data_IF_892536342553
#
_entry.id   IF_892536342553
#
_cell.length_a   1.000
_cell.length_b   1.000
_cell.length_c   1.000
_cell.angle_alpha   90.00
_cell.angle_beta   90.00
_cell.angle_gamma   90.00
#
_symmetry.space_group_name_H-M   'P 1'
#
loop_
_entity.id
_entity.type
_entity.pdbx_description
1 polymer ?
#
# COMPACT_ATOMS: atom_id res chain seq x y z
N UNK A 1 18.24 -24.37 2.91
CA UNK A 1 17.51 -23.85 3.67
C UNK A 1 18.12 -23.60 5.20
N UNK A 2 17.50 -22.00 5.62
CA UNK A 2 18.00 -21.28 6.87
C UNK A 2 16.97 -21.89 7.40
N UNK A 3 16.79 -22.16 8.97
CA UNK A 3 16.49 -22.30 10.17
C UNK A 3 16.12 -21.57 11.27
N UNK A 4 15.15 -20.24 11.36
CA UNK A 4 15.12 -19.72 12.34
C UNK A 4 13.63 -19.71 13.22
N UNK A 5 13.59 -18.57 13.85
CA UNK A 5 12.41 -18.74 14.82
C UNK A 5 11.14 -18.51 14.15
N UNK A 6 11.69 -17.83 13.02
CA UNK A 6 10.03 -16.98 12.20
C UNK A 6 10.14 -18.11 10.40
N UNK A 7 8.72 -17.94 10.19
CA UNK A 7 8.53 -18.54 9.38
C UNK A 7 9.06 -18.45 8.09
N UNK A 8 9.85 -17.16 7.96
CA UNK A 8 10.55 -16.33 6.88
C UNK A 8 10.66 -14.79 7.04
N UNK A 9 11.04 -13.64 6.12
CA UNK A 9 10.64 -12.49 6.33
C UNK A 9 9.16 -11.87 6.07
N UNK A 10 9.03 -11.32 6.78
CA UNK A 10 7.87 -10.70 6.89
C UNK A 10 7.69 -8.71 6.42
N UNK A 11 6.71 -8.42 6.25
CA UNK A 11 6.25 -6.99 5.61
C UNK A 11 6.89 -6.40 6.86
N UNK A 12 7.36 -6.53 7.77
CA UNK A 12 7.76 -5.97 9.04
C UNK A 12 8.13 -6.79 9.81
N UNK A 13 8.36 -6.78 11.33
CA UNK A 13 8.66 -7.57 12.28
C UNK A 13 7.46 -7.92 12.87
N UNK A 14 7.64 -9.03 12.60
CA UNK A 14 6.06 -9.56 13.69
C UNK A 14 5.56 -9.36 15.02
N UNK A 15 7.08 -9.18 15.45
CA UNK A 15 6.79 -8.76 16.82
C UNK A 15 6.23 -6.98 17.36
N UNK A 16 6.52 -6.34 16.02
CA UNK A 16 6.21 -5.26 16.51
C UNK A 16 4.90 -4.38 15.95
N UNK A 17 4.54 -5.18 14.75
CA UNK A 17 3.24 -4.91 13.81
C UNK A 17 2.72 -6.40 13.49
N UNK A 18 1.59 -6.64 14.13
CA UNK A 18 0.51 -7.46 14.47
C UNK A 18 0.34 -8.06 12.65
N UNK A 19 0.09 -7.23 11.84
CA UNK A 19 -0.98 -7.21 10.54
C UNK A 19 0.69 -7.53 9.67
N UNK A 20 1.78 -7.76 10.09
CA UNK A 20 2.78 -8.06 9.34
C UNK A 20 2.80 -10.07 8.14
N UNK A 21 2.54 -9.08 6.78
CA UNK A 21 2.81 -10.16 6.12
C UNK A 21 3.53 -11.33 5.86
N UNK A 22 3.61 -12.75 5.74
CA UNK A 22 5.01 -13.33 5.41
C UNK A 22 5.28 -13.10 3.90
N UNK A 23 6.45 -12.25 3.46
CA UNK A 23 6.32 -12.75 2.31
C UNK A 23 7.12 -14.31 1.51
N UNK A 24 6.41 -14.36 0.68
CA UNK A 24 6.60 -16.44 0.62
C UNK A 24 7.58 -16.28 -0.76
N UNK A 25 8.30 -15.27 -1.78
CA UNK A 25 9.25 -14.95 -2.75
C UNK A 25 9.79 -12.99 -1.92
N UNK A 26 11.34 -13.57 -1.90
CA UNK A 26 11.87 -12.50 -2.24
C UNK A 26 12.98 -12.23 -2.90
N UNK A 27 13.36 -11.35 -3.48
CA UNK A 27 14.83 -11.07 -4.26
C UNK A 27 16.11 -10.74 -3.68
N UNK A 28 16.95 -11.63 -4.06
CA UNK A 28 18.55 -11.56 -3.57
C UNK A 28 18.65 -10.31 -2.88
N UNK A 29 18.74 -8.90 -4.40
CA UNK A 29 19.18 -8.06 -4.26
C UNK A 29 18.58 -7.25 -2.86
N UNK A 30 17.00 -7.62 -2.98
CA UNK A 30 16.49 -7.13 -1.79
C UNK A 30 16.53 -7.57 -0.40
N UNK A 31 17.07 -8.77 -0.21
CA UNK A 31 17.35 -9.93 0.85
C UNK A 31 18.96 -9.20 1.45
N UNK A 32 19.54 -8.52 0.40
CA UNK A 32 21.00 -8.63 0.75
C UNK A 32 20.55 -7.08 1.07
N UNK A 33 19.74 -6.00 0.87
CA UNK A 33 19.73 -4.69 1.30
C UNK A 33 19.09 -4.41 2.77
N UNK A 34 18.55 -5.80 2.89
CA UNK A 34 17.74 -6.18 3.85
C UNK A 34 18.57 -6.65 4.98
N UNK A 35 19.31 -7.21 4.69
CA UNK A 35 20.74 -7.82 5.54
C UNK A 35 21.74 -6.64 5.80
N UNK A 36 21.96 -6.07 5.29
CA UNK A 36 22.87 -4.59 4.90
C UNK A 36 22.12 -3.81 6.37
N UNK A 37 21.13 -3.60 6.01
CA UNK A 37 19.68 -2.49 7.20
C UNK A 37 19.64 -3.52 8.50
N UNK A 38 20.82 -4.60 8.71
CA UNK A 38 20.57 -5.29 10.34
C UNK A 38 19.43 -5.89 10.57
N UNK A 39 18.56 -6.30 9.83
CA UNK A 39 17.18 -7.27 10.03
C UNK A 39 17.69 -8.42 10.44
N UNK A 40 17.33 -8.58 11.71
CA UNK A 40 17.55 -9.70 12.47
C UNK A 40 17.49 -11.21 12.12
N UNK A 41 16.83 -11.72 10.50
CA UNK A 41 16.64 -12.92 9.99
C UNK A 41 17.89 -13.22 9.14
N UNK A 42 18.74 -12.27 8.79
CA UNK A 42 19.47 -12.76 7.57
C UNK A 42 20.78 -11.60 7.42
N UNK A 43 22.16 -12.21 7.37
CA UNK A 43 22.89 -11.63 8.09
C UNK A 43 23.65 -11.80 6.10
N UNK A 44 24.60 -10.15 5.74
CA UNK A 44 24.67 -10.42 4.14
C UNK A 44 25.93 -10.88 3.96
N UNK A 45 26.50 -11.09 4.98
CA UNK A 45 28.01 -12.22 4.61
C UNK A 45 27.64 -13.82 3.88
N UNK A 46 26.19 -14.00 4.75
CA UNK A 46 25.73 -15.57 4.43
C UNK A 46 25.12 -15.43 3.32
N UNK A 47 24.41 -14.50 2.72
CA UNK A 47 23.85 -14.01 0.98
C UNK A 47 25.04 -13.84 0.15
N UNK A 48 26.49 -13.56 0.40
CA UNK A 48 27.35 -13.02 -0.60
C UNK A 48 27.85 -14.62 -1.59
N UNK A 49 28.39 -16.07 -0.53
CA UNK A 49 28.29 -16.96 -1.49
C UNK A 49 26.63 -17.93 -2.60
N UNK A 50 25.61 -17.54 -1.63
CA UNK A 50 24.51 -17.55 -2.54
C UNK A 50 24.61 -17.12 -4.09
N UNK A 51 25.01 -15.61 -4.11
CA UNK A 51 25.06 -14.56 -4.61
C UNK A 51 26.31 -15.25 -5.56
N UNK A 52 27.05 -15.81 -5.84
CA UNK A 52 27.45 -16.68 -6.75
C UNK A 52 27.58 -17.83 -6.97
N UNK A 53 26.52 -18.50 -6.54
CA UNK A 53 26.08 -19.96 -6.76
C UNK A 53 24.58 -19.91 -7.50
N UNK A 54 24.35 -21.67 -7.98
CA UNK A 54 22.90 -21.69 -8.35
C UNK A 54 22.21 -22.47 -7.28
N UNK A 55 22.25 -22.39 -5.62
CA UNK A 55 21.86 -22.74 -5.06
C UNK A 55 20.58 -21.78 -4.06
N UNK A 56 19.06 -22.51 -4.19
CA UNK A 56 17.97 -21.90 -4.07
C UNK A 56 18.41 -21.45 -2.46
N UNK A 57 17.76 -20.22 -2.06
CA UNK A 57 18.07 -20.44 -0.56
C UNK A 57 16.15 -19.97 -0.03
N UNK A 58 15.77 -20.79 0.70
CA UNK A 58 14.88 -20.49 1.61
C UNK A 58 14.82 -20.44 3.16
N UNK A 59 14.04 -19.73 3.70
CA UNK A 59 13.80 -19.44 5.30
C UNK A 59 12.74 -20.22 5.84
N UNK A 60 12.60 -20.59 6.93
CA UNK A 60 11.32 -21.77 7.16
C UNK A 60 11.85 -21.32 9.15
N UNK A 61 10.67 -21.71 9.75
CA UNK A 61 10.62 -21.68 11.34
C UNK A 61 11.29 -22.71 11.54
N UNK A 62 11.78 -23.31 12.51
CA UNK A 62 11.90 -24.46 13.04
C UNK A 62 11.49 -25.27 14.20
N UNK A 63 10.54 -24.17 14.75
CA UNK A 63 9.14 -24.59 15.96
C UNK A 63 7.78 -24.81 15.07
N UNK A 64 7.68 -24.19 13.73
CA UNK A 64 6.35 -24.90 13.03
C UNK A 64 7.26 -24.90 11.48
N UNK A 65 7.39 -25.71 10.93
CA UNK A 65 8.09 -26.20 9.71
C UNK A 65 6.81 -26.23 8.39
N UNK A 66 5.55 -26.17 9.05
CA UNK A 66 4.68 -26.00 8.23
C UNK A 66 3.88 -24.46 7.80
N UNK A 67 4.37 -23.20 8.35
CA UNK A 67 4.08 -21.70 8.96
C UNK A 67 4.03 -21.53 7.40
N UNK A 68 4.46 -21.65 6.51
CA UNK A 68 5.09 -21.26 5.22
C UNK A 68 6.60 -21.16 5.20
N UNK A 69 7.45 -20.73 3.94
CA UNK A 69 8.94 -19.98 3.85
C UNK A 69 8.77 -19.29 2.91
N UNK A 70 9.74 -18.37 2.93
CA UNK A 70 10.68 -17.51 2.09
C UNK A 70 11.46 -18.20 0.83
N UNK A 71 10.89 -17.84 0.04
CA UNK A 71 11.93 -18.39 -1.00
C UNK A 71 13.10 -17.13 -1.55
N UNK A 72 14.08 -17.28 -1.55
CA UNK A 72 14.87 -16.35 -1.98
C UNK A 72 15.63 -16.15 -3.53
N UNK A 73 15.22 -15.65 -4.43
CA UNK A 73 15.45 -16.05 -6.15
C UNK A 73 16.01 -14.91 -6.39
N UNK A 74 17.13 -14.86 -7.11
CA UNK A 74 17.74 -14.25 -8.09
C UNK A 74 17.15 -13.34 -8.87
N UNK A 75 15.90 -13.74 -9.73
CA UNK A 75 15.50 -13.05 -10.65
C UNK A 75 13.21 -13.59 -10.46
N UNK A 76 13.27 -12.01 -10.34
CA UNK A 76 11.56 -11.34 -10.32
C UNK A 76 11.70 -10.33 -11.19
N UNK A 77 10.30 -10.31 -11.80
CA UNK A 77 9.94 -8.97 -12.34
C UNK A 77 10.16 -8.07 -12.07
N UNK A 78 10.01 -6.52 -12.22
CA UNK A 78 10.41 -5.29 -11.73
C UNK A 78 9.46 -5.78 -10.41
N UNK A 79 9.97 -5.03 -9.48
CA UNK A 79 9.29 -4.63 -7.81
C UNK A 79 8.82 -3.38 -7.98
N UNK A 80 7.51 -3.78 -7.32
CA UNK A 80 6.61 -2.88 -7.08
C UNK A 80 6.55 -1.79 -5.79
N UNK A 81 7.68 -1.24 -5.88
CA UNK A 81 7.43 -0.07 -4.31
C UNK A 81 8.40 -1.15 -3.17
N UNK A 82 8.29 -0.40 -1.67
CA UNK A 82 8.45 -0.86 -0.37
C UNK A 82 7.51 -2.14 -0.32
N UNK A 83 8.66 -3.32 0.29
CA UNK A 83 7.87 -4.54 0.65
C UNK A 83 8.05 -4.78 1.91
N UNK A 84 8.97 -4.60 2.42
CA UNK A 84 9.47 -4.30 4.15
C UNK A 84 9.90 -3.05 4.99
N UNK A 85 9.54 -2.82 5.80
CA UNK A 85 10.26 -1.66 6.81
C UNK A 85 10.46 -2.55 8.03
N UNK A 86 11.70 -2.10 8.35
CA UNK A 86 12.60 -2.34 9.37
C UNK A 86 13.06 -1.16 9.99
N UNK A 87 13.57 -1.51 11.45
CA UNK A 87 13.88 -0.48 12.36
C UNK A 87 15.40 -0.86 13.02
N UNK A 88 16.00 0.26 13.61
CA UNK A 88 17.02 -0.47 14.76
C UNK A 88 17.09 0.60 15.87
N UNK A 89 16.92 0.10 16.94
CA UNK A 89 16.94 1.62 18.02
C UNK A 89 18.04 1.90 18.45
N UNK A 90 18.82 1.56 18.04
CA UNK A 90 20.53 1.71 18.20
C UNK A 90 21.13 2.07 17.57
N UNK A 91 21.74 3.24 17.01
CA UNK A 91 22.28 3.28 16.04
C UNK A 91 23.07 4.47 16.69
N UNK A 92 24.78 4.31 15.82
CA UNK A 92 25.87 5.13 15.71
C UNK A 92 26.16 6.21 14.50
N UNK A 93 26.65 7.19 14.80
CA UNK A 93 27.35 7.79 13.86
C UNK A 93 28.81 8.26 13.76
N UNK A 94 29.05 7.76 12.82
CA UNK A 94 30.69 8.54 12.70
C UNK A 94 30.75 9.70 11.55
N UNK A 95 30.74 10.53 12.02
CA UNK A 95 31.18 12.10 11.57
C UNK A 95 32.26 12.49 11.39
N UNK A 96 32.33 12.50 10.06
CA UNK A 96 33.96 12.82 9.11
C UNK A 96 33.60 14.41 8.45
N UNK A 97 34.44 15.02 9.29
CA UNK A 97 34.55 16.64 8.89
C UNK A 97 35.85 17.62 8.08
N UNK A 98 35.52 17.19 6.98
CA UNK A 98 36.62 17.52 6.02
C UNK A 98 37.56 18.78 5.98
N UNK A 99 38.59 19.19 5.88
CA UNK A 99 39.05 20.26 5.51
C UNK A 99 38.67 21.09 4.09
N UNK A 100 38.60 22.47 4.46
CA UNK A 100 37.88 23.39 3.44
C UNK A 100 39.79 23.01 1.85
N UNK A 101 39.23 22.94 0.57
CA UNK A 101 40.35 23.04 -0.29
C UNK A 101 40.51 21.62 -0.90
N UNK A 102 39.73 20.35 -0.03
CA UNK A 102 40.13 18.89 -1.47
C UNK A 102 38.73 18.99 -2.15
N UNK A 103 38.51 18.26 -3.02
CA UNK A 103 37.56 17.58 -4.17
C UNK A 103 36.92 16.66 -3.14
N UNK A 104 35.95 17.08 -2.27
CA UNK A 104 35.19 16.69 -1.28
C UNK A 104 34.24 15.56 -2.20
N UNK A 105 33.76 15.40 -3.25
CA UNK A 105 33.26 14.53 -3.98
C UNK A 105 33.66 13.19 -4.15
N UNK A 106 35.63 13.17 -4.57
CA UNK A 106 36.48 12.46 -4.64
C UNK A 106 36.82 11.94 -3.49
N UNK A 107 36.87 12.69 -2.53
CA UNK A 107 37.41 12.06 -1.00
C UNK A 107 36.21 11.18 -0.41
N UNK A 108 34.93 11.60 -0.24
CA UNK A 108 33.58 10.53 -0.24
C UNK A 108 33.57 9.44 -0.72
N UNK A 109 33.71 9.38 -2.62
CA UNK A 109 33.84 8.15 -3.10
C UNK A 109 34.95 7.02 -2.67
N UNK A 110 35.73 7.57 -2.24
CA UNK A 110 37.34 6.71 -2.38
C UNK A 110 37.26 6.45 -0.71
N UNK A 111 36.54 7.08 -0.03
CA UNK A 111 36.25 6.75 1.71
C UNK A 111 35.44 5.66 1.63
N UNK A 112 33.97 5.88 1.05
CA UNK A 112 33.59 5.16 1.04
C UNK A 112 33.75 3.58 0.28
N UNK A 113 33.99 3.96 -0.73
CA UNK A 113 34.71 2.28 -1.60
C UNK A 113 35.74 1.73 -0.73
N UNK A 114 36.75 2.20 -0.04
CA UNK A 114 37.49 1.94 0.97
C UNK A 114 37.27 0.96 2.18
N UNK A 115 35.68 1.75 2.44
CA UNK A 115 35.15 0.75 3.85
C UNK A 115 34.38 -0.27 2.91
N UNK A 116 33.79 -0.30 1.21
CA UNK A 116 33.23 -1.55 1.06
C UNK A 116 34.36 -2.55 0.81
N UNK A 117 35.33 -2.14 0.15
CA UNK A 117 36.65 -2.80 0.33
C UNK A 117 37.15 -3.76 1.38
N UNK A 118 36.78 -2.89 2.47
CA UNK A 118 37.00 -3.54 3.78
C UNK A 118 35.86 -4.51 4.60
N UNK A 119 34.51 -4.39 4.23
CA UNK A 119 33.65 -5.05 4.55
C UNK A 119 33.45 -4.09 5.50
N UNK A 120 33.24 -2.84 5.34
CA UNK A 120 32.41 -2.15 6.77
C UNK A 120 31.88 -0.95 6.34
N UNK A 121 31.15 -1.38 5.44
CA UNK A 121 29.89 -0.69 4.22
C UNK A 121 28.70 -0.27 5.78
N UNK A 122 28.55 1.01 5.85
CA UNK A 122 27.31 2.02 6.57
C UNK A 122 25.81 1.22 6.51
N UNK A 123 25.38 1.03 7.02
CA UNK A 123 23.94 1.20 7.14
C UNK A 123 23.28 2.27 6.48
N UNK A 124 23.80 3.35 6.26
CA UNK A 124 23.30 4.52 5.48
C UNK A 124 24.52 5.79 5.53
N UNK A 125 24.68 6.93 4.90
CA UNK A 125 25.20 7.87 4.79
C UNK A 125 24.38 9.36 4.19
N UNK A 126 24.93 10.20 4.99
CA UNK A 126 24.65 11.60 4.17
C UNK A 126 26.00 11.98 3.88
N UNK A 127 26.18 12.83 2.90
CA UNK A 127 27.07 13.75 2.37
C UNK A 127 26.98 15.21 2.51
N UNK A 128 26.69 16.17 2.83
CA UNK A 128 26.90 17.78 3.36
C UNK A 128 28.05 18.46 2.51
N UNK A 129 28.19 18.29 1.09
CA UNK A 129 29.04 19.11 0.39
C UNK A 129 29.16 20.26 0.71
N UNK A 130 28.33 20.98 0.91
CA UNK A 130 28.42 22.87 1.95
C UNK A 130 29.41 22.64 2.90
N UNK A 131 29.32 21.68 3.88
CA UNK A 131 29.20 21.95 5.47
C UNK A 131 31.31 20.91 5.12
N UNK A 132 31.12 20.38 4.06
CA UNK A 132 32.08 18.60 4.03
C UNK A 132 32.55 18.31 4.80
N UNK A 133 30.76 18.00 5.41
CA UNK A 133 30.86 16.48 6.65
C UNK A 133 30.21 15.51 5.42
N UNK A 134 30.55 14.27 6.25
CA UNK A 134 30.31 12.84 5.92
C UNK A 134 29.92 12.18 7.29
N UNK A 135 28.70 11.99 7.36
CA UNK A 135 28.08 11.19 7.82
C UNK A 135 27.94 10.14 7.69
N UNK A 136 28.52 8.53 8.53
CA UNK A 136 28.43 7.24 8.39
C UNK A 136 27.52 6.60 9.44
N UNK A 137 26.47 6.10 9.40
CA UNK A 137 25.85 5.23 10.50
C UNK A 137 26.09 3.84 10.24
N UNK A 138 26.30 3.17 11.81
CA UNK A 138 26.19 2.14 11.88
C UNK A 138 26.06 1.07 13.19
N UNK A 139 25.79 0.23 13.22
CA UNK A 139 25.79 -1.09 14.57
C UNK A 139 26.26 -0.19 15.19
N UNK A 140 26.19 -0.53 16.29
CA UNK A 140 27.21 -0.45 17.93
C UNK A 140 28.45 -1.71 17.45
N UNK A 141 28.26 -2.68 16.87
CA UNK A 141 28.80 -3.88 16.58
C UNK A 141 30.08 -3.76 15.58
N UNK A 142 29.75 -2.86 14.56
CA UNK A 142 30.94 -2.45 13.47
C UNK A 142 30.91 -1.25 13.86
N UNK A 143 30.70 -0.29 14.48
CA UNK A 143 30.85 1.41 14.70
C UNK A 143 32.85 1.50 15.17
N UNK A 144 33.20 0.00 15.93
CA UNK A 144 34.41 0.19 16.10
C UNK A 144 35.22 0.01 15.51
N UNK A 145 34.97 -0.84 15.13
CA UNK A 145 35.72 -1.47 13.70
C UNK A 145 36.17 -0.03 12.72
N UNK A 146 34.90 0.17 12.15
CA UNK A 146 35.10 0.99 10.86
C UNK A 146 35.61 2.44 11.96
N UNK A 147 35.65 3.47 13.04
CA UNK A 147 36.23 4.35 13.46
C UNK A 147 37.73 4.07 13.33
N UNK A 148 37.93 2.54 13.83
CA UNK A 148 39.68 2.53 13.99
C UNK A 148 40.15 2.10 12.60
N UNK A 149 39.41 1.80 11.42
CA UNK A 149 39.85 1.53 10.54
C UNK A 149 39.83 3.14 9.64
N UNK A 150 39.22 4.16 9.78
CA UNK A 150 39.37 5.56 9.13
C UNK A 150 40.29 6.20 10.20
N UNK A 151 40.71 6.02 11.17
CA UNK A 151 41.58 6.49 11.89
C UNK A 151 42.90 5.63 10.80
N UNK A 152 43.25 4.89 11.15
CA UNK A 152 44.41 4.07 10.41
C UNK A 152 44.35 4.67 8.86
N UNK A 153 43.16 4.71 7.99
CA UNK A 153 43.39 5.25 6.99
C UNK A 153 44.21 6.50 6.47
N UNK A 154 44.79 7.41 7.98
CA UNK A 154 44.74 9.04 7.76
C UNK A 154 44.33 9.96 6.52
N UNK A 155 42.76 9.52 6.79
CA UNK A 155 42.12 10.41 5.94
C UNK A 155 42.14 12.37 6.92
N UNK A 156 42.40 13.07 6.06
CA UNK A 156 42.47 14.45 6.52
C UNK A 156 41.11 14.87 7.04
N UNK A 157 40.57 14.62 8.21
CA UNK A 157 39.07 14.58 8.60
C UNK A 157 39.29 14.82 9.77
N UNK A 158 38.33 15.60 10.51
CA UNK A 158 37.86 15.24 11.90
C UNK A 158 37.03 14.18 12.13
N UNK A 159 37.07 13.18 12.81
CA UNK A 159 36.59 12.25 12.92
C UNK A 159 35.85 11.76 14.22
N UNK A 160 34.73 12.37 14.38
CA UNK A 160 33.37 12.11 15.78
C UNK A 160 32.47 10.81 15.73
N UNK A 161 32.66 10.38 16.68
CA UNK A 161 31.60 9.19 16.95
C UNK A 161 30.39 9.45 17.87
N UNK A 162 29.08 9.66 17.35
CA UNK A 162 27.76 10.63 18.27
C UNK A 162 26.96 8.99 18.34
N UNK A 163 26.26 9.23 19.40
CA UNK A 163 25.41 7.94 19.86
C UNK A 163 23.88 9.02 20.09
N UNK A 164 23.07 7.96 20.44
CA UNK A 164 21.55 8.40 20.57
C UNK A 164 20.88 8.86 19.04
N UNK A 165 21.05 8.12 17.92
CA UNK A 165 20.49 7.42 17.26
C UNK A 165 19.70 6.51 16.55
N UNK A 166 18.49 7.17 15.93
CA UNK A 166 18.13 5.13 15.90
C UNK A 166 17.86 5.37 13.98
N UNK A 167 17.24 4.13 13.48
CA UNK A 167 17.09 4.21 12.47
C UNK A 167 15.96 3.71 11.89
N UNK A 168 15.28 3.89 10.64
CA UNK A 168 14.09 3.60 9.83
C UNK A 168 14.09 3.54 8.59
N UNK A 169 13.60 2.26 8.11
CA UNK A 169 14.42 2.27 6.35
C UNK A 169 12.79 1.05 5.86
N UNK A 170 12.31 1.84 4.65
CA UNK A 170 11.79 0.76 4.02
C UNK A 170 12.44 -0.08 2.65
N UNK A 171 12.31 -0.70 2.51
CA UNK A 171 12.67 -1.98 1.57
C UNK A 171 12.28 -2.70 0.13
N UNK A 172 12.67 -1.72 -0.67
CA UNK A 172 11.94 -3.21 -1.96
C UNK A 172 12.29 -2.42 -2.87
N UNK A 173 12.04 -3.29 -4.19
CA UNK A 173 12.43 -2.82 -5.64
C UNK A 173 11.64 -1.62 -5.78
N UNK A 174 12.13 -0.63 -6.46
CA UNK A 174 11.27 0.55 -7.14
C UNK A 174 11.04 1.23 -5.86
N UNK A 175 11.27 1.42 -4.69
CA UNK A 175 10.91 2.26 -3.19
C UNK A 175 10.79 3.82 -3.50
N UNK A 176 12.15 3.62 -4.27
CA UNK A 176 12.27 5.16 -4.46
C UNK A 176 11.67 6.20 -5.75
N UNK A 177 11.27 5.09 -6.42
CA UNK A 177 10.32 5.22 -7.51
C UNK A 177 9.13 5.18 -7.52
N UNK A 178 8.70 4.22 -6.46
CA UNK A 178 7.00 4.73 -6.21
C UNK A 178 6.62 5.74 -5.59
N UNK A 179 5.94 6.88 -6.32
CA UNK A 179 5.42 8.31 -5.61
C UNK A 179 4.42 8.19 -4.35
N UNK A 180 3.70 6.72 -4.14
CA UNK A 180 3.18 6.76 -2.95
C UNK A 180 3.65 5.93 -1.88
N UNK A 181 4.74 5.51 -2.30
CA UNK A 181 5.44 4.54 -1.07
C UNK A 181 6.79 5.23 -0.52
N UNK A 182 7.45 6.09 -1.77
CA UNK A 182 8.33 7.46 -1.09
C UNK A 182 7.68 8.48 -0.19
N UNK A 183 6.60 9.17 -1.00
CA UNK A 183 5.69 10.42 0.02
C UNK A 183 5.32 9.63 0.97
N UNK A 184 4.33 8.36 0.42
CA UNK A 184 3.70 7.97 2.27
C UNK A 184 5.18 7.97 3.97
N UNK A 185 6.09 7.41 3.23
CA UNK A 185 7.55 7.34 4.27
C UNK A 185 7.60 8.58 4.51
N UNK A 186 7.64 9.41 3.88
CA UNK A 186 8.18 10.77 3.68
C UNK A 186 7.25 11.46 5.01
N UNK A 187 5.70 11.57 4.41
CA UNK A 187 4.88 12.12 5.31
C UNK A 187 4.39 11.54 6.59
N UNK A 188 4.94 10.28 6.76
CA UNK A 188 5.12 10.06 8.31
C UNK A 188 5.92 10.47 9.42
N UNK A 189 7.19 10.33 9.07
CA UNK A 189 8.42 11.18 8.89
C UNK A 189 8.31 12.43 9.50
N UNK A 190 7.34 13.51 8.85
CA UNK A 190 6.86 14.85 9.32
C UNK A 190 7.08 15.39 10.66
N UNK A 191 6.95 14.53 11.62
CA UNK A 191 6.78 14.68 13.38
C UNK A 191 8.09 13.97 13.71
N UNK A 192 8.71 13.53 13.37
CA UNK A 192 10.02 12.82 13.50
C UNK A 192 11.02 13.15 13.79
N UNK A 193 11.82 13.02 14.91
CA UNK A 193 13.12 14.47 14.63
C UNK A 193 14.22 13.84 14.21
N UNK A 194 13.74 13.86 12.50
CA UNK A 194 14.79 13.34 11.38
C UNK A 194 16.51 13.92 11.65
N UNK A 195 17.24 13.09 11.54
CA UNK A 195 18.51 13.73 11.24
C UNK A 195 19.21 14.00 9.93
N UNK A 196 18.87 12.59 9.17
CA UNK A 196 18.58 12.69 7.98
C UNK A 196 17.89 11.51 7.49
N UNK A 197 17.84 12.09 5.59
CA UNK A 197 17.29 10.45 4.97
C UNK A 197 18.16 10.41 4.04
N UNK A 198 18.28 9.11 3.45
CA UNK A 198 19.35 9.20 2.35
C UNK A 198 18.53 7.59 1.23
N UNK A 199 18.57 7.51 -0.24
CA UNK A 199 18.15 6.71 -0.46
C UNK A 199 19.57 6.01 -1.12
N UNK A 200 19.28 4.57 -1.68
CA UNK A 200 20.47 3.85 -1.78
C UNK A 200 20.71 4.07 -3.22
N UNK A 201 22.02 3.98 -3.73
CA UNK A 201 22.11 4.35 -5.18
C UNK A 201 21.17 2.90 -6.26
N UNK A 202 20.95 1.66 -5.36
CA UNK A 202 20.38 0.44 -6.32
C UNK A 202 18.77 1.26 -6.41
N UNK A 203 17.84 2.14 -5.39
CA UNK A 203 16.84 2.22 -5.26
C UNK A 203 16.33 1.52 -4.55
N UNK A 204 16.85 0.46 -3.72
CA UNK A 204 16.39 -0.83 -3.04
C UNK A 204 15.71 -0.34 -1.67
N UNK A 205 16.34 0.75 -1.50
CA UNK A 205 15.80 1.48 0.19
C UNK A 205 15.99 2.84 0.41
N UNK A 206 14.98 3.37 1.29
CA UNK A 206 14.85 4.68 1.89
C UNK A 206 15.49 4.14 3.23
N UNK A 207 15.77 5.08 3.23
CA UNK A 207 16.33 4.87 5.18
C UNK A 207 16.61 6.89 5.79
N UNK A 208 15.75 6.31 6.92
CA UNK A 208 15.59 8.25 7.86
C UNK A 208 16.74 7.32 8.87
N UNK A 209 17.43 8.41 9.18
CA UNK A 209 18.06 8.40 10.91
C UNK A 209 17.88 9.49 11.07
N UNK A 210 17.59 8.67 12.53
CA UNK A 210 16.56 9.76 13.64
C UNK A 210 17.33 9.65 15.05
N UNK A 211 17.12 11.47 15.44
CA UNK A 211 17.52 11.20 16.91
C UNK A 211 16.50 10.57 17.73
N UNK A 212 17.30 9.61 19.08
CA UNK A 212 16.77 8.79 19.62
C UNK A 212 15.50 8.87 19.88
N UNK A 213 14.23 8.08 19.16
CA UNK A 213 12.91 7.92 19.39
C UNK A 213 12.73 6.20 19.35
N UNK A 214 11.28 6.26 20.05
CA UNK A 214 10.20 5.15 20.03
C UNK A 214 10.45 4.65 17.96
N UNK A 215 11.04 3.73 17.94
CA UNK A 215 10.70 3.80 16.36
C UNK A 215 9.58 2.27 16.11
N UNK A 216 8.90 1.54 17.55
CA UNK A 216 7.93 0.52 17.56
C UNK A 216 7.01 1.18 16.65
N UNK A 217 6.23 2.44 17.01
CA UNK A 217 5.32 3.40 16.44
C UNK A 217 5.51 3.63 15.37
N UNK A 218 6.72 4.42 14.81
CA UNK A 218 6.83 5.14 14.04
C UNK A 218 6.73 3.50 12.54
N UNK A 219 7.31 2.26 13.21
CA UNK A 219 7.17 1.38 11.76
C UNK A 219 5.85 0.65 12.12
N UNK A 220 5.13 0.37 12.92
CA UNK A 220 3.34 0.38 12.64
C UNK A 220 2.99 2.05 12.02
N UNK A 221 3.20 3.33 12.25
CA UNK A 221 2.36 3.97 11.41
C UNK A 221 3.07 4.66 9.62
N UNK A 222 4.29 3.71 9.39
CA UNK A 222 4.63 3.76 8.10
C UNK A 222 4.78 2.51 7.51
N UNK A 223 4.17 1.25 8.25
CA UNK A 223 3.89 0.18 7.61
C UNK A 223 2.30 -0.19 7.44
N UNK A 224 1.35 0.26 8.47
CA UNK A 224 0.24 0.61 7.80
C UNK A 224 -0.26 1.25 6.99
N UNK A 225 0.43 2.87 6.54
CA UNK A 225 0.65 3.70 5.82
C UNK A 225 1.21 2.78 4.03
N UNK A 226 1.63 2.26 3.98
CA UNK A 226 2.92 1.67 3.26
C UNK A 226 2.32 0.47 2.66
N UNK A 227 1.72 -0.70 3.62
CA UNK A 227 1.09 -1.74 3.59
C UNK A 227 -0.15 -2.13 3.95
N UNK A 228 -1.10 -0.60 3.92
CA UNK A 228 -2.63 -0.88 3.52
C UNK A 228 -3.15 -2.03 2.98
N UNK A 229 -3.56 -3.11 3.83
CA UNK A 229 -4.37 -4.22 2.83
C UNK A 229 -4.87 -2.95 2.13
N UNK A 230 -4.93 -3.56 0.69
CA UNK A 230 -5.74 -3.44 -0.73
C UNK A 230 -7.21 -3.12 0.17
N UNK A 231 -7.90 -1.95 -0.01
CA UNK A 231 -8.89 -1.46 0.79
C UNK A 231 -9.99 -2.46 0.21
N UNK A 232 -10.46 -2.77 0.61
CA UNK A 232 -11.31 -3.87 0.32
C UNK A 232 -12.83 -3.75 0.02
N UNK A 233 -13.64 -3.39 -0.83
CA UNK A 233 -14.72 -2.92 -1.38
C UNK A 233 -15.67 -4.44 -1.55
N UNK A 234 -16.56 -4.43 -0.48
CA UNK A 234 -17.92 -5.18 -1.04
C UNK A 234 -18.86 -4.60 -1.88
N UNK A 235 -19.29 -5.53 -3.00
CA UNK A 235 -20.03 -4.81 -3.91
C UNK A 235 -21.48 -5.84 -4.20
N UNK A 236 -22.40 -5.05 -3.88
CA UNK A 236 -24.04 -5.61 -3.91
C UNK A 236 -24.47 -5.48 -5.62
N UNK A 237 -24.56 -6.50 -6.57
CA UNK A 237 -25.02 -6.25 -7.44
C UNK A 237 -27.16 -6.27 -7.34
N UNK A 238 -27.39 -5.30 -7.81
CA UNK A 238 -29.02 -5.17 -7.69
C UNK A 238 -29.53 -5.45 -9.43
N UNK A 239 -29.49 -6.68 -9.49
CA UNK A 239 -30.31 -6.98 -11.14
C UNK A 239 -29.46 -7.73 -12.02
N UNK A 240 -29.75 -8.51 -11.89
CA UNK A 240 -28.75 -9.69 -13.21
C UNK A 240 -29.80 -9.91 -14.17
N UNK A 241 -30.65 -8.59 -15.03
CA UNK A 241 -31.34 -8.64 -16.15
C UNK A 241 -29.93 -8.87 -17.48
N UNK A 242 -30.76 -7.63 -18.39
CA UNK A 242 -29.47 -7.29 -19.28
C UNK A 242 -28.20 -6.34 -18.96
N UNK A 243 -28.40 -5.53 -18.11
CA UNK A 243 -27.66 -4.69 -17.72
C UNK A 243 -26.49 -5.17 -16.61
N UNK A 244 -27.16 -5.73 -15.99
CA UNK A 244 -26.67 -6.70 -14.75
C UNK A 244 -25.36 -8.19 -15.06
N UNK A 245 -26.36 -8.94 -15.96
CA UNK A 245 -25.39 -9.74 -16.65
C UNK A 245 -24.21 -9.14 -17.76
N UNK A 246 -24.72 -8.16 -18.28
CA UNK A 246 -23.02 -7.01 -19.19
C UNK A 246 -22.08 -6.62 -17.98
N UNK A 247 -22.25 -6.24 -16.92
CA UNK A 247 -21.83 -5.60 -15.92
C UNK A 247 -21.09 -6.80 -15.56
N UNK A 248 -21.32 -8.19 -14.78
CA UNK A 248 -20.59 -9.57 -14.33
C UNK A 248 -19.74 -9.93 -15.15
N UNK A 249 -20.41 -9.96 -16.55
CA UNK A 249 -18.60 -10.21 -17.80
C UNK A 249 -17.67 -9.14 -18.06
N UNK A 250 -18.22 -7.94 -17.45
CA UNK A 250 -16.98 -7.27 -17.55
C UNK A 250 -16.20 -7.17 -16.33
N UNK A 251 -17.07 -7.32 -15.32
CA UNK A 251 -16.52 -7.01 -14.09
C UNK A 251 -15.77 -8.76 -13.97
N UNK A 252 -15.62 -9.49 -14.20
CA UNK A 252 -14.96 -11.21 -14.75
C UNK A 252 -13.75 -10.73 -15.07
N UNK A 253 -14.44 -9.63 -16.27
CA UNK A 253 -12.56 -9.93 -17.20
C UNK A 253 -11.98 -8.79 -16.91
N UNK A 254 -12.08 -7.79 -16.14
CA UNK A 254 -11.88 -6.29 -15.56
C UNK A 254 -11.05 -6.25 -13.99
N UNK A 255 -11.85 -7.13 -12.98
CA UNK A 255 -11.36 -6.47 -12.21
C UNK A 255 -9.58 -7.01 -12.01
N UNK A 256 -9.39 -8.09 -12.23
CA UNK A 256 -7.86 -7.92 -11.34
C UNK A 256 -6.75 -6.32 -12.05
N UNK A 257 -7.14 -5.60 -13.82
CA UNK A 257 -6.54 -4.87 -13.92
C UNK A 257 -7.25 -3.69 -13.50
N UNK A 258 -8.64 -3.47 -12.67
CA UNK A 258 -8.90 -2.34 -11.90
C UNK A 258 -8.51 -2.34 -10.50
N UNK A 259 -8.20 -3.47 -9.78
CA UNK A 259 -7.22 -3.26 -8.52
C UNK A 259 -6.06 -3.39 -9.15
N UNK A 260 -5.73 -3.96 -10.01
CA UNK A 260 -4.17 -3.20 -10.28
C UNK A 260 -3.76 -1.75 -10.40
N UNK A 261 -4.84 -0.92 -10.97
CA UNK A 261 -4.95 0.51 -11.26
C UNK A 261 -5.37 1.42 -9.98
N UNK A 262 -6.57 0.90 -9.52
CA UNK A 262 -7.01 1.60 -8.53
C UNK A 262 -6.27 1.21 -6.69
N UNK A 263 -5.97 0.18 -6.59
CA UNK A 263 -4.81 -0.38 -5.30
C UNK A 263 -6.19 -0.51 -4.49
N UNK A 264 -6.69 -1.14 -4.94
CA UNK A 264 -8.23 -1.64 -4.28
C UNK A 264 -8.55 -3.02 -4.62
N UNK A 265 -9.44 -3.74 -3.55
CA UNK A 265 -9.60 -4.95 -3.87
C UNK A 265 -11.39 -5.22 -4.45
N UNK A 266 -11.63 -6.23 -5.11
CA UNK A 266 -13.34 -5.71 -5.53
C UNK A 266 -14.01 -7.04 -5.03
N UNK A 267 -14.91 -7.38 -4.29
CA UNK A 267 -15.43 -8.74 -4.13
C UNK A 267 -16.81 -8.47 -4.34
N UNK A 268 -17.58 -8.80 -5.33
CA UNK A 268 -19.38 -9.05 -5.15
C UNK A 268 -19.56 -10.20 -4.67
N UNK A 269 -20.09 -9.62 -2.97
CA UNK A 269 -20.56 -10.21 -2.45
C UNK A 269 -22.14 -10.93 -2.38
N UNK A 270 -22.80 -9.79 -3.34
CA UNK A 270 -24.21 -10.11 -3.09
C UNK A 270 -24.71 -9.79 -5.09
N UNK A 271 -25.34 -10.59 -5.10
CA UNK A 271 -26.70 -10.56 -6.09
C UNK A 271 -27.92 -10.63 -5.92
N UNK A 272 -28.70 -9.72 -6.00
CA UNK A 272 -30.11 -9.61 -5.56
C UNK A 272 -30.52 -9.47 -7.39
N UNK A 273 -31.84 -10.38 -6.98
CA UNK A 273 -33.21 -9.94 -7.96
C UNK A 273 -34.26 -10.00 -6.90
N UNK A 274 -35.34 -9.28 -7.69
CA UNK A 274 -36.73 -9.15 -7.34
C UNK A 274 -37.31 -10.18 -6.48
N UNK A 275 -37.16 -11.48 -6.94
CA UNK A 275 -37.59 -12.32 -5.74
C UNK A 275 -36.91 -13.14 -5.17
N UNK A 276 -35.28 -13.13 -4.99
CA UNK A 276 -34.33 -13.87 -4.42
C UNK A 276 -33.27 -13.34 -4.82
N UNK A 277 -32.17 -13.87 -3.43
CA UNK A 277 -30.73 -13.10 -3.44
C UNK A 277 -29.74 -14.09 -3.20
N UNK A 278 -28.43 -14.03 -3.63
CA UNK A 278 -26.87 -14.77 -3.52
C UNK A 278 -26.35 -13.79 -2.70
N UNK A 279 -26.36 -14.22 -1.92
CA UNK A 279 -25.02 -13.53 -0.33
C UNK A 279 -23.61 -14.45 0.37
N UNK A 280 -22.42 -14.12 -0.84
CA UNK A 280 -21.08 -14.89 0.25
C UNK A 280 -20.04 -13.74 0.77
N UNK A 281 -19.89 -14.17 1.69
CA UNK A 281 -18.93 -12.67 2.84
C UNK A 281 -17.47 -13.45 2.35
N UNK A 282 -17.12 -14.18 1.33
CA UNK A 282 -15.80 -14.26 0.65
C UNK A 282 -15.92 -13.79 -0.38
N UNK A 283 -17.12 -13.56 -1.02
CA UNK A 283 -17.12 -13.21 -2.40
C UNK A 283 -17.92 -14.52 -3.67
N UNK A 284 -18.51 -14.01 -4.46
CA UNK A 284 -19.02 -14.13 -5.35
C UNK A 284 -18.25 -14.53 -6.66
N UNK A 285 -17.82 -15.59 -7.65
CA UNK A 285 -17.64 -15.42 -9.05
C UNK A 285 -18.42 -15.10 -9.66
N UNK A 286 -18.38 -14.03 -10.55
CA UNK A 286 -19.01 -13.19 -11.30
C UNK A 286 -19.08 -13.94 -12.33
N UNK A 287 -17.98 -14.73 -12.51
CA UNK A 287 -18.29 -15.75 -14.29
C UNK A 287 -19.26 -16.68 -13.59
N UNK A 288 -19.39 -16.93 -12.50
CA UNK A 288 -20.20 -18.53 -12.29
C UNK A 288 -21.66 -18.62 -11.76
N UNK A 289 -21.85 -16.50 -11.47
CA UNK A 289 -23.34 -16.27 -11.55
C UNK A 289 -24.52 -16.70 -12.39
N UNK A 290 -24.28 -16.67 -13.71
CA UNK A 290 -25.57 -17.19 -14.75
C UNK A 290 -25.73 -18.65 -14.36
N UNK A 291 -24.73 -19.38 -13.96
CA UNK A 291 -25.22 -20.97 -14.18
C UNK A 291 -25.45 -21.69 -12.53
N UNK A 292 -24.95 -20.78 -11.43
CA UNK A 292 -24.76 -21.09 -10.32
C UNK A 292 -26.00 -20.33 -9.15
N UNK A 293 -26.75 -19.04 -9.68
CA UNK A 293 -27.25 -17.95 -8.83
C UNK A 293 -28.74 -18.70 -8.58
N UNK A 294 -29.40 -19.47 -9.30
CA UNK A 294 -30.67 -19.89 -9.28
C UNK A 294 -30.70 -21.34 -8.08
N UNK A 295 -29.19 -21.97 -7.72
CA UNK A 295 -29.26 -22.98 -6.82
C UNK A 295 -28.28 -22.54 -5.61
N UNK A 296 -28.09 -21.19 -5.49
CA UNK A 296 -26.77 -20.52 -4.28
C UNK A 296 -28.14 -19.81 -3.51
N UNK A 297 -28.98 -19.37 -4.40
CA UNK A 297 -29.62 -18.02 -4.21
C UNK A 297 -30.86 -18.85 -2.82
N UNK A 298 -31.36 -17.46 -2.08
CA UNK A 298 -32.14 -17.83 -1.07
C UNK A 298 -33.66 -17.05 -1.69
N UNK A 299 -35.25 -16.99 -0.88
CA UNK A 299 -35.70 -15.58 -0.88
C UNK A 299 -35.29 -14.19 -0.62
N UNK A 300 -35.92 -13.40 -0.87
CA UNK A 300 -35.62 -12.02 -0.86
C UNK A 300 -36.73 -11.24 0.16
N UNK A 301 -35.86 -12.07 1.28
CA UNK A 301 -37.06 -11.01 2.77
C UNK A 301 -36.78 -9.76 2.59
N UNK A 302 -35.22 -8.81 2.05
CA UNK A 302 -34.89 -7.53 1.89
C UNK A 302 -33.15 -7.84 3.34
N UNK A 303 -33.32 -8.79 4.25
CA UNK A 303 -32.06 -9.00 5.01
C UNK A 303 -30.89 -9.04 3.92
N UNK A 304 -30.21 -9.02 2.72
CA UNK A 304 -29.24 -9.19 2.17
C UNK A 304 -28.21 -7.55 2.32
N UNK A 305 -29.28 -6.88 3.05
CA UNK A 305 -29.29 -5.37 2.66
C UNK A 305 -28.31 -4.63 4.32
N UNK A 306 -28.59 -5.61 5.59
CA UNK A 306 -28.53 -5.26 6.95
C UNK A 306 -26.99 -6.14 6.81
N UNK A 307 -27.14 -7.36 5.75
CA UNK A 307 -26.04 -8.41 5.96
C UNK A 307 -24.93 -7.73 5.63
N UNK A 308 -25.09 -6.36 4.60
CA UNK A 308 -24.11 -6.10 3.45
C UNK A 308 -23.80 -4.80 4.83
N UNK A 309 -24.52 -4.10 5.60
CA UNK A 309 -23.99 -2.85 5.94
C UNK A 309 -23.27 -3.79 7.45
N UNK A 310 -23.60 -5.34 7.98
CA UNK A 310 -22.74 -5.51 9.11
C UNK A 310 -21.62 -6.07 8.76
N UNK A 311 -21.48 -6.39 7.17
CA UNK A 311 -20.20 -7.08 6.95
C UNK A 311 -19.27 -6.95 7.62
N UNK A 312 -18.26 -7.94 8.43
CA UNK A 312 -16.65 -7.37 8.44
C UNK A 312 -16.08 -7.91 7.89
N UNK A 313 -14.77 -7.27 7.43
CA UNK A 313 -13.38 -7.31 6.90
C UNK A 313 -13.30 -6.82 5.76
N UNK A 314 -14.41 -6.08 5.28
CA UNK A 314 -14.47 -5.21 4.31
C UNK A 314 -14.24 -3.14 4.81
N UNK A 315 -13.45 -2.51 3.97
CA UNK A 315 -12.97 -1.15 4.48
C UNK A 315 -14.60 -0.32 4.15
N UNK A 316 -14.89 -0.75 2.89
CA UNK A 316 -16.13 -0.04 2.52
C UNK A 316 -17.48 -1.09 1.65
N UNK A 317 -18.46 -0.98 1.40
CA UNK A 317 -19.64 -1.26 0.91
C UNK A 317 -19.99 -0.25 -0.44
N UNK A 318 -20.36 -0.86 -1.47
CA UNK A 318 -21.22 -0.22 -2.35
C UNK A 318 -22.54 -1.12 -3.07
N UNK A 319 -23.22 -0.67 -2.95
CA UNK A 319 -24.69 -1.15 -3.62
C UNK A 319 -25.01 -0.28 -5.36
N UNK A 320 -24.89 -1.43 -6.24
CA UNK A 320 -25.06 -1.06 -7.78
C UNK A 320 -26.41 -1.65 -8.25
N UNK A 321 -27.16 -0.57 -8.30
CA UNK A 321 -28.42 -0.89 -8.84
C UNK A 321 -28.84 -0.34 -10.00
N UNK A 322 -29.10 -1.65 -10.74
CA UNK A 322 -28.87 -1.74 -11.81
C UNK A 322 -30.41 -1.96 -12.55
N UNK A 323 -31.49 -2.13 -11.87
CA UNK A 323 -32.67 -2.90 -11.59
C UNK A 323 -33.68 -1.43 -12.47
N UNK A 324 -35.15 -2.13 -12.86
CA UNK A 324 -36.26 -0.61 -12.71
C UNK A 324 -37.38 -0.85 -11.48
N UNK A 325 -36.49 -0.89 -10.35
CA UNK A 325 -37.37 -1.59 -9.85
C UNK A 325 -38.00 -0.34 -8.53
N UNK A 326 -38.80 0.50 -8.42
CA UNK A 326 -39.73 1.05 -8.11
C UNK A 326 -39.36 0.93 -6.32
N UNK A 327 -39.27 -0.12 -5.39
CA UNK A 327 -39.79 -0.40 -4.25
C UNK A 327 -38.03 -0.50 -4.16
N UNK A 328 -37.41 -1.05 -5.19
CA UNK A 328 -35.55 -1.01 -4.41
C UNK A 328 -35.27 0.92 -4.50
N UNK A 329 -35.59 1.65 -5.45
CA UNK A 329 -36.01 3.30 -5.01
C UNK A 329 -35.99 3.60 -4.01
N UNK A 330 -37.11 3.19 -3.78
CA UNK A 330 -37.99 3.49 -2.43
C UNK A 330 -36.91 3.68 -0.93
N UNK A 331 -36.19 2.24 -1.10
CA UNK A 331 -35.22 2.05 0.18
C UNK A 331 -33.82 2.86 0.11
N UNK A 332 -33.59 3.42 -0.66
CA UNK A 332 -32.08 4.53 -0.89
C UNK A 332 -32.07 5.18 0.48
N UNK A 333 -32.64 5.55 1.14
CA UNK A 333 -32.64 6.26 2.48
C UNK A 333 -31.91 5.01 3.35
N UNK A 334 -32.60 3.73 3.54
CA UNK A 334 -31.90 2.72 4.37
C UNK A 334 -30.49 2.58 3.80
N UNK A 335 -30.81 2.37 2.32
CA UNK A 335 -28.86 1.91 1.69
C UNK A 335 -28.15 2.89 2.32
N UNK A 336 -28.32 4.42 2.59
CA UNK A 336 -27.70 5.39 3.29
C UNK A 336 -27.54 5.00 4.74
N UNK A 337 -28.61 4.69 5.58
CA UNK A 337 -28.48 4.32 6.79
C UNK A 337 -27.20 3.54 7.47
N UNK A 338 -27.28 2.41 5.98
CA UNK A 338 -26.21 1.44 6.52
C UNK A 338 -24.76 1.89 6.26
N UNK A 339 -24.44 3.05 6.44
CA UNK A 339 -23.42 3.30 5.56
C UNK A 339 -22.72 2.88 4.37
N UNK A 340 -23.13 2.49 3.18
CA UNK A 340 -22.87 1.98 2.05
C UNK A 340 -23.15 3.12 0.89
N UNK A 341 -22.72 3.18 -0.13
CA UNK A 341 -22.37 4.17 -1.06
C UNK A 341 -23.25 3.25 -2.16
N UNK A 342 -23.65 4.30 -2.84
CA UNK A 342 -24.67 3.74 -3.99
C UNK A 342 -24.45 4.16 -5.44
N UNK A 343 -24.89 3.48 -6.49
CA UNK A 343 -24.49 3.87 -7.87
C UNK A 343 -25.47 3.34 -8.59
N UNK A 344 -26.76 3.91 -8.65
CA UNK A 344 -27.88 3.43 -9.56
C UNK A 344 -27.69 3.82 -10.67
N UNK A 345 -28.05 2.97 -11.90
CA UNK A 345 -28.86 3.13 -12.99
C UNK A 345 -29.90 3.41 -13.60
N UNK A 346 -30.89 3.08 -12.20
CA UNK A 346 -32.63 3.22 -12.06
C UNK A 346 -32.61 4.38 -11.82
N UNK A 347 -33.72 4.92 -12.59
CA UNK A 347 -34.11 6.50 -12.52
C UNK A 347 -35.03 7.17 -11.98
N UNK A 348 -35.95 5.83 -11.03
CA UNK A 348 -36.96 6.24 -10.51
C UNK A 348 -37.10 7.24 -9.48
N UNK A 349 -35.95 7.58 -8.54
CA UNK A 349 -35.32 8.04 -7.40
C UNK A 349 -34.63 9.44 -7.90
N UNK A 350 -33.88 9.77 -8.94
CA UNK A 350 -33.67 10.74 -9.33
C UNK A 350 -34.40 11.57 -10.59
N UNK A 351 -35.69 10.83 -10.38
CA UNK A 351 -36.57 11.58 -11.45
C UNK A 351 -38.17 11.32 -10.42
N UNK A 352 -37.95 10.82 -9.34
CA UNK A 352 -38.61 11.24 -7.69
C UNK A 352 -39.25 12.54 -7.95
N UNK A 353 -40.26 13.19 -6.82
CA UNK A 353 -40.54 13.89 -6.00
C UNK A 353 -39.52 15.13 -5.39
N UNK A 354 -39.08 16.16 -5.65
CA UNK A 354 -38.19 16.82 -5.26
C UNK A 354 -38.03 16.60 -3.68
N UNK A 355 -38.73 16.12 -3.05
CA UNK A 355 -38.72 16.23 -1.70
C UNK A 355 -38.07 14.93 -1.13
N UNK A 356 -38.71 13.83 -2.14
CA UNK A 356 -37.61 12.41 -2.11
C UNK A 356 -36.24 12.65 -2.62
N UNK A 357 -35.80 13.42 -3.82
CA UNK A 357 -34.76 13.63 -4.15
C UNK A 357 -34.00 14.40 -3.70
N UNK A 358 -34.60 14.82 -2.77
CA UNK A 358 -33.65 15.81 -1.35
C UNK A 358 -33.11 14.96 -0.58
N UNK A 359 -34.34 14.49 0.21
CA UNK A 359 -34.02 13.54 1.12
C UNK A 359 -33.01 12.35 0.80
N UNK A 360 -32.89 11.91 -0.29
CA UNK A 360 -32.07 10.63 -0.35
C UNK A 360 -30.17 11.38 -0.68
N UNK A 361 -30.68 13.08 -1.21
CA UNK A 361 -29.02 13.53 -1.28
C UNK A 361 -28.56 13.76 0.20
N UNK A 362 -29.29 14.32 0.67
CA UNK A 362 -28.81 14.53 2.05
C UNK A 362 -28.66 13.16 2.82
N UNK A 363 -29.24 12.12 2.95
CA UNK A 363 -29.32 10.87 3.75
C UNK A 363 -27.64 10.71 3.60
N UNK A 364 -27.19 10.96 2.33
CA UNK A 364 -25.93 10.29 1.65
C UNK A 364 -24.79 11.31 2.17
N UNK A 365 -25.14 12.49 2.14
CA UNK A 365 -24.66 13.58 2.55
C UNK A 365 -23.65 13.76 3.80
N UNK A 366 -25.12 13.37 4.59
CA UNK A 366 -24.72 13.23 6.52
C UNK A 366 -23.99 12.72 6.38
N UNK A 367 -23.22 11.58 5.97
CA UNK A 367 -22.50 9.91 6.58
C UNK A 367 -21.54 10.14 5.86
N UNK A 368 -21.12 11.18 4.68
CA UNK A 368 -20.03 11.33 3.96
C UNK A 368 -20.04 9.92 3.06
N UNK A 369 -21.27 9.36 2.34
CA UNK A 369 -21.28 8.33 1.56
C UNK A 369 -21.79 8.91 0.33
N UNK A 370 -21.84 7.91 -0.88
CA UNK A 370 -21.53 9.07 -2.22
C UNK A 370 -23.32 8.14 -2.85
N UNK A 371 -23.87 8.93 -3.44
CA UNK A 371 -24.86 8.20 -4.04
C UNK A 371 -24.54 8.96 -5.95
N UNK A 372 -24.11 7.94 -6.54
CA UNK A 372 -23.87 7.99 -7.87
C UNK A 372 -25.18 8.12 -9.28
N UNK A 373 -25.35 8.51 -9.94
CA UNK A 373 -26.46 8.21 -10.51
C UNK A 373 -26.05 8.80 -12.20
N UNK A 374 -26.33 7.91 -12.93
CA UNK A 374 -26.89 8.90 -14.67
C UNK A 374 -28.01 8.66 -15.16
N UNK A 375 -28.82 9.59 -14.80
CA UNK A 375 -30.08 9.68 -15.38
C UNK A 375 -29.69 10.46 -17.09
N UNK A 376 -29.52 9.24 -18.15
CA UNK A 376 -29.22 9.70 -19.36
C UNK A 376 -30.25 10.59 -20.51
N UNK A 377 -29.83 11.83 -20.58
CA UNK A 377 -30.92 12.36 -21.42
C UNK A 377 -30.03 12.90 -22.77
N UNK A 378 -30.93 12.63 -23.99
CA UNK A 378 -30.29 12.37 -25.31
C UNK A 378 -29.71 11.11 -25.67
N UNK A 379 -29.95 10.51 -25.80
CA UNK A 379 -29.24 8.92 -26.07
C UNK A 379 -28.21 8.29 -25.19
N UNK A 380 -27.70 8.87 -24.34
CA UNK A 380 -26.95 8.68 -23.20
C UNK A 380 -25.03 9.94 -23.18
N UNK A 381 -25.75 10.98 -23.66
CA UNK A 381 -24.13 12.27 -23.47
C UNK A 381 -24.57 11.96 -21.70
N UNK A 382 -23.33 12.46 -21.80
CA UNK A 382 -23.16 12.56 -20.01
C UNK A 382 -23.13 14.26 -19.56
N UNK A 383 -24.41 14.55 -19.32
CA UNK A 383 -24.89 16.19 -20.20
C UNK A 383 -24.56 16.18 -18.16
N UNK A 384 -24.71 15.49 -17.13
CA UNK A 384 -24.78 15.74 -15.43
C UNK A 384 -23.60 15.92 -15.08
N UNK A 385 -22.83 15.12 -16.18
CA UNK A 385 -21.21 15.36 -15.69
C UNK A 385 -20.77 16.30 -16.22
N UNK A 386 -20.73 16.65 -16.88
CA UNK A 386 -20.15 18.06 -17.62
C UNK A 386 -20.69 19.39 -17.50
N UNK A 387 -22.17 19.70 -16.87
CA UNK A 387 -22.55 20.62 -16.11
C UNK A 387 -21.82 20.52 -14.56
N UNK A 388 -21.54 19.42 -14.24
CA UNK A 388 -20.98 19.40 -12.97
C UNK A 388 -19.58 20.18 -12.39
N UNK A 389 -19.03 19.37 -13.69
CA UNK A 389 -17.08 19.70 -14.03
C UNK A 389 -17.32 21.13 -14.52
N UNK A 390 -18.11 21.98 -15.25
CA UNK A 390 -17.77 23.36 -15.55
C UNK A 390 -18.46 24.19 -14.00
N UNK A 391 -19.37 23.94 -13.27
CA UNK A 391 -19.55 24.50 -11.97
C UNK A 391 -18.40 24.36 -11.35
N UNK A 392 -17.74 23.01 -10.87
CA UNK A 392 -16.80 23.06 -9.76
C UNK A 392 -15.47 23.73 -10.64
N UNK A 393 -15.02 24.31 -11.82
CA UNK A 393 -14.23 24.47 -12.28
C UNK A 393 -14.58 26.21 -12.11
N UNK A 394 -15.80 26.98 -11.41
CA UNK A 394 -15.89 27.93 -11.57
C UNK A 394 -16.94 28.45 -12.29
N UNK A 395 -17.61 27.83 -13.60
CA UNK A 395 -18.12 28.22 -14.34
C UNK A 395 -19.54 28.59 -13.78
N UNK A 396 -20.42 29.42 -13.94
CA UNK A 396 -22.24 29.86 -14.00
C UNK A 396 -22.56 29.48 -15.27
N UNK A 397 -23.39 28.60 -15.09
CA UNK A 397 -24.09 28.00 -16.34
C UNK A 397 -25.39 29.10 -16.46
N UNK A 398 -25.09 30.00 -17.63
CA UNK A 398 -26.41 30.81 -17.74
C UNK A 398 -27.64 30.20 -18.73
N UNK A 399 -27.14 29.07 -19.24
CA UNK A 399 -28.91 28.68 -19.74
C UNK A 399 -28.47 27.09 -20.48
N UNK A 400 -29.48 25.91 -20.46
CA UNK A 400 -29.62 24.50 -21.21
C UNK A 400 -30.49 24.53 -22.40
N UNK A 401 -29.93 24.70 -23.26
CA UNK A 401 -30.96 24.28 -24.47
C UNK A 401 -30.49 23.02 -25.05
N UNK A 402 -31.97 21.92 -25.32
CA UNK A 402 -31.40 20.87 -26.20
C UNK A 402 -32.93 20.58 -26.81
N UNK A 403 -33.48 19.33 -27.15
CA UNK A 403 -34.64 18.66 -27.74
C UNK A 403 -34.41 17.56 -27.48
N UNK A 404 -35.49 17.30 -26.19
CA UNK A 404 -35.89 16.56 -26.05
C UNK A 404 -36.77 14.88 -27.18
N UNK A 405 -36.66 13.86 -27.35
CA UNK A 405 -37.16 13.21 -28.04
C UNK A 405 -38.01 12.12 -27.09
#
# INVERSE_FOLDING_TARGET
TIWSDVAGVYSADPRLVSDACLLPLLRLDEASELARLAAPVLHSRTLQPVAQSTMDLSLKCSYQPESGSTRIERVLASGRGAKIITSLDEVLLIQLSFRHGHDFNKTQSDVLKSLQRAQLEPLSYEAQADQQKLRLAYTAEIATGALKYLQDLAVEAEIKLKEGYSLVAAVGAGVTKNANHCFGFYQKLKHAPVEFVSETESGLSLVAVLRRTDTEALVQLIHSQLFQAQKRVAVALCGKGNIGSSWLNLFATQKTELEKRHGMSFDLVAVVDSQTYWFDEKGIDAAAVADKFDDESIENDGTWLSRLGDLQGYDEAVVLDVTASKELAQRYVDIAQQGIHLISANKVAGSADSQYYHQVQDAFAKIGRYWLYNATVGAGLPINHTVRDLRESGDEIVALSGIFS
#
